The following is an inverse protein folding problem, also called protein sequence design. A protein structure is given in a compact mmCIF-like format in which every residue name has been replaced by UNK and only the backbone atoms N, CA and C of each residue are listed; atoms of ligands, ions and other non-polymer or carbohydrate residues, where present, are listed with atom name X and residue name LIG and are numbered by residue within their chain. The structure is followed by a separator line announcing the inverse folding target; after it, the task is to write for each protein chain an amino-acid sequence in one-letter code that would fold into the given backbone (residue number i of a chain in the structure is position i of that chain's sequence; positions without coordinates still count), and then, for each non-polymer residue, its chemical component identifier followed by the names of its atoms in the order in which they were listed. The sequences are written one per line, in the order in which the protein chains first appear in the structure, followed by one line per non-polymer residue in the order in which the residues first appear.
data_IF_531270421907
#
_entry.id   IF_531270421907
#
_cell.length_a   1.000
_cell.length_b   1.000
_cell.length_c   1.000
_cell.angle_alpha   90.00
_cell.angle_beta   90.00
_cell.angle_gamma   90.00
#
_symmetry.space_group_name_H-M   'P 1'
#
loop_
_entity.id
_entity.type
_entity.pdbx_description
1 polymer ?
#
# COMPACT_ATOMS: atom_id res chain seq x y z
N UNK A 1 -39.14 36.81 39.18
CA UNK A 1 -38.66 35.53 39.56
C UNK A 1 -40.38 34.77 38.65
N UNK A 2 -39.93 33.30 38.29
CA UNK A 2 -38.66 32.73 37.47
C UNK A 2 -38.88 32.12 36.37
N UNK A 3 -38.25 32.38 35.29
CA UNK A 3 -37.69 31.27 34.56
C UNK A 3 -38.71 30.61 33.31
N UNK A 4 -38.67 30.69 32.07
CA UNK A 4 -38.07 30.22 31.08
C UNK A 4 -37.76 28.70 30.35
N UNK A 5 -38.55 28.46 29.50
CA UNK A 5 -38.44 27.06 28.67
C UNK A 5 -37.82 25.84 28.98
N UNK A 6 -38.74 24.75 28.34
CA UNK A 6 -38.32 24.27 27.20
C UNK A 6 -38.78 23.15 26.61
N UNK A 7 -38.98 23.31 24.89
CA UNK A 7 -39.47 22.55 23.98
C UNK A 7 -38.71 21.13 24.18
N UNK A 8 -39.64 20.32 24.30
CA UNK A 8 -39.16 18.53 24.25
C UNK A 8 -39.69 18.58 22.47
N UNK A 9 -38.70 18.52 21.82
CA UNK A 9 -37.52 17.44 21.35
C UNK A 9 -38.08 16.00 21.11
N UNK A 10 -38.24 16.37 19.49
CA UNK A 10 -38.09 15.41 18.66
C UNK A 10 -36.99 14.62 18.48
N UNK A 11 -37.20 13.35 19.00
CA UNK A 11 -36.40 11.91 18.93
C UNK A 11 -36.33 11.74 17.14
N UNK A 12 -35.36 11.73 16.04
CA UNK A 12 -35.56 11.42 14.94
C UNK A 12 -34.11 10.53 15.46
N UNK A 13 -34.93 9.81 15.31
CA UNK A 13 -34.05 8.16 15.20
C UNK A 13 -32.98 8.12 13.83
N UNK A 14 -32.21 8.72 13.55
CA UNK A 14 -31.22 8.36 12.49
C UNK A 14 -30.88 6.95 12.57
N UNK A 15 -31.40 6.34 12.07
CA UNK A 15 -30.86 4.76 11.77
C UNK A 15 -29.66 5.02 10.86
N UNK A 16 -28.05 5.22 11.36
CA UNK A 16 -26.97 5.85 10.25
C UNK A 16 -26.92 3.85 9.96
N UNK A 17 -26.57 4.03 8.53
CA UNK A 17 -26.35 2.64 7.75
C UNK A 17 -25.20 2.79 7.73
N UNK A 18 -24.25 1.99 8.59
CA UNK A 18 -23.04 2.00 8.54
C UNK A 18 -22.64 0.85 7.68
N UNK A 19 -22.21 1.79 6.42
CA UNK A 19 -21.59 0.75 5.28
C UNK A 19 -20.13 0.99 6.02
N UNK A 20 -19.61 -0.16 6.61
CA UNK A 20 -18.08 -0.41 6.96
C UNK A 20 -17.49 -0.26 5.83
N UNK A 21 -16.62 0.84 5.57
CA UNK A 21 -15.90 1.18 4.36
C UNK A 21 -14.29 0.19 5.19
N UNK A 22 -14.20 -0.94 4.65
CA UNK A 22 -12.96 -1.15 5.03
C UNK A 22 -11.65 -0.65 4.77
N UNK A 23 -11.03 -0.34 5.60
CA UNK A 23 -9.90 0.37 5.40
C UNK A 23 -8.55 -0.50 5.87
N UNK A 24 -7.72 -1.27 5.55
CA UNK A 24 -6.64 -1.34 6.39
C UNK A 24 -5.55 -0.60 6.14
N UNK A 25 -4.53 -0.24 7.37
CA UNK A 25 -3.08 0.41 7.33
C UNK A 25 -2.56 -0.66 7.86
N UNK A 26 -0.97 -0.87 7.01
CA UNK A 26 0.08 -1.47 7.62
C UNK A 26 1.15 -0.02 7.36
N UNK A 27 2.16 0.03 8.51
CA UNK A 27 3.20 0.98 8.52
C UNK A 27 4.63 0.01 9.15
N UNK A 28 5.43 0.50 8.30
CA UNK A 28 7.00 -0.04 8.74
C UNK A 28 7.86 1.36 8.70
N UNK A 29 9.65 0.72 8.87
CA UNK A 29 10.47 1.95 8.62
C UNK A 29 11.74 1.58 8.28
N UNK A 30 12.68 2.08 7.25
CA UNK A 30 13.83 1.74 7.06
C UNK A 30 14.78 2.65 7.95
N UNK A 31 16.01 2.52 8.58
CA UNK A 31 16.83 3.29 9.34
C UNK A 31 17.94 3.24 7.93
N UNK A 32 18.47 4.54 7.58
CA UNK A 32 19.27 5.45 6.85
C UNK A 32 21.02 5.34 7.44
N UNK A 33 21.86 5.35 6.50
CA UNK A 33 23.01 5.60 6.74
C UNK A 33 23.74 7.13 7.41
N UNK A 34 22.30 7.48 6.70
CA UNK A 34 22.64 9.33 7.28
C UNK A 34 21.76 9.14 8.83
N UNK A 35 21.26 8.81 9.28
CA UNK A 35 21.00 8.82 10.74
C UNK A 35 19.52 8.61 10.42
N UNK A 36 18.95 9.20 9.26
CA UNK A 36 17.05 9.30 8.70
C UNK A 36 16.61 8.50 9.11
N UNK A 37 15.19 7.97 8.93
CA UNK A 37 13.97 7.22 8.47
C UNK A 37 13.43 7.05 7.31
N UNK A 38 13.20 5.98 6.74
CA UNK A 38 12.37 5.88 5.31
C UNK A 38 10.99 5.32 6.06
N UNK A 39 9.75 6.22 6.47
CA UNK A 39 8.59 5.10 6.89
C UNK A 39 8.14 4.63 5.08
N UNK A 40 7.39 3.63 5.27
CA UNK A 40 6.72 3.05 4.64
C UNK A 40 5.37 2.68 5.00
N UNK A 41 4.38 3.29 4.32
CA UNK A 41 2.77 3.11 4.54
C UNK A 41 2.17 2.27 3.25
N UNK A 42 1.26 0.91 3.90
CA UNK A 42 0.54 0.48 3.08
C UNK A 42 -1.27 0.49 3.18
N UNK A 43 -2.14 1.92 2.56
CA UNK A 43 -3.35 1.88 2.66
C UNK A 43 -3.71 0.95 1.93
N UNK A 44 -5.11 0.03 2.51
CA UNK A 44 -5.82 -0.84 1.11
C UNK A 44 -7.50 -0.21 1.29
N UNK A 45 -8.06 0.21 1.10
CA UNK A 45 -9.49 0.17 0.83
C UNK A 45 -10.36 -1.60 0.30
N UNK A 46 -9.46 -2.73 -0.34
CA UNK A 46 -9.92 -3.62 -0.47
C UNK A 46 -9.61 -4.75 0.27
N UNK A 47 -10.50 -5.87 1.02
CA UNK A 47 -10.02 -7.27 1.59
C UNK A 47 -8.74 -7.23 0.65
N UNK A 48 -7.82 -8.09 1.13
CA UNK A 48 -7.02 -9.09 0.93
C UNK A 48 -6.84 -10.27 1.44
N UNK A 49 -7.00 -11.18 1.23
CA UNK A 49 -6.83 -12.74 1.36
C UNK A 49 -5.39 -12.94 2.17
N UNK A 50 -4.21 -12.09 1.61
CA UNK A 50 -2.49 -12.26 2.45
C UNK A 50 -2.26 -10.85 2.40
N UNK A 51 -1.80 -10.07 3.30
CA UNK A 51 -1.69 -9.57 3.92
C UNK A 51 -0.02 -9.09 4.86
N UNK A 52 1.30 -8.54 4.52
CA UNK A 52 2.02 -8.15 5.55
C UNK A 52 2.70 -7.33 4.93
N UNK A 53 3.30 -6.16 6.39
CA UNK A 53 4.28 -5.43 6.03
C UNK A 53 5.42 -5.88 7.07
N UNK A 54 6.58 -6.15 6.43
CA UNK A 54 8.06 -6.61 7.21
C UNK A 54 9.57 -5.80 7.00
N UNK A 55 9.94 -5.41 8.19
CA UNK A 55 11.50 -4.96 7.98
C UNK A 55 12.71 -6.01 8.07
N UNK A 56 13.00 -5.80 6.96
CA UNK A 56 15.05 -6.28 6.74
C UNK A 56 15.98 -5.69 7.24
N UNK A 57 16.39 -5.79 8.28
CA UNK A 57 17.60 -4.67 9.32
C UNK A 57 19.23 -4.83 8.86
N UNK A 58 18.86 -5.60 7.53
CA UNK A 58 20.55 -6.35 7.10
C UNK A 58 21.51 -5.53 6.37
N UNK A 59 22.46 -5.84 5.88
CA UNK A 59 23.54 -4.85 5.29
C UNK A 59 22.96 -4.14 3.81
N UNK A 60 21.60 -4.47 3.51
CA UNK A 60 20.75 -4.14 2.52
C UNK A 60 19.38 -3.54 3.16
N UNK A 61 19.07 -2.77 3.74
CA UNK A 61 17.63 -2.59 4.57
C UNK A 61 16.88 -1.77 3.55
N UNK A 62 15.47 -2.89 3.97
CA UNK A 62 14.61 -3.20 2.89
C UNK A 62 13.11 -3.17 4.04
N UNK A 63 12.18 -2.50 3.06
CA UNK A 63 10.51 -2.80 3.95
C UNK A 63 9.94 -4.04 2.38
N UNK A 64 9.34 -4.90 3.09
CA UNK A 64 8.88 -5.76 2.39
C UNK A 64 6.80 -5.86 2.06
N UNK A 65 6.71 -5.07 1.43
CA UNK A 65 4.86 -5.45 1.67
C UNK A 65 4.65 -6.44 0.69
N UNK A 66 3.26 -7.41 1.08
CA UNK A 66 2.79 -8.41 0.34
C UNK A 66 1.15 -7.89 0.29
N UNK A 67 0.44 -7.55 -0.89
CA UNK A 67 -0.84 -7.75 -0.84
C UNK A 67 -1.42 -8.64 -1.68
N UNK A 68 -1.89 -9.91 -1.68
CA UNK A 68 -2.52 -11.05 -2.85
C UNK A 68 -1.14 -11.19 -3.61
N UNK A 69 -1.55 -10.85 -4.98
CA UNK A 69 -0.07 -11.01 -5.85
C UNK A 69 0.75 -9.87 -6.19
N UNK A 70 0.88 -8.44 -5.37
CA UNK A 70 1.55 -7.55 -5.21
C UNK A 70 2.44 -7.54 -4.70
N UNK A 71 4.01 -8.08 -4.76
CA UNK A 71 4.85 -8.06 -3.54
C UNK A 71 5.38 -6.37 -4.04
N UNK A 72 5.72 -5.36 -3.28
CA UNK A 72 6.66 -3.94 -3.34
C UNK A 72 7.68 -4.24 -2.23
N UNK A 73 9.05 -4.23 -2.79
CA UNK A 73 10.13 -3.86 -2.17
C UNK A 73 10.85 -2.79 -1.95
N UNK A 74 10.74 -2.26 -0.81
CA UNK A 74 11.04 -0.43 -0.67
C UNK A 74 12.84 -1.04 0.14
N UNK A 75 13.64 -0.03 -0.54
CA UNK A 75 14.61 0.14 -0.14
C UNK A 75 14.81 2.06 0.18
N UNK A 76 15.87 2.61 0.89
CA UNK A 76 16.30 3.84 1.08
C UNK A 76 16.45 4.55 -0.41
N UNK A 77 16.70 3.84 -1.64
CA UNK A 77 16.95 4.66 -2.92
C UNK A 77 15.96 4.15 -3.77
N UNK A 78 15.68 3.30 -3.70
CA UNK A 78 14.15 2.33 -4.77
C UNK A 78 13.04 1.64 -4.14
N UNK A 79 12.20 1.76 -5.58
CA UNK A 79 11.18 0.73 -4.94
C UNK A 79 11.03 -0.49 -6.69
N UNK A 80 10.65 -1.63 -5.95
CA UNK A 80 10.56 -2.72 -6.71
C UNK A 80 8.69 -2.90 -6.76
N UNK A 81 8.30 -3.52 -7.86
CA UNK A 81 7.31 -3.97 -7.79
C UNK A 81 7.13 -5.62 -8.71
N UNK A 82 6.77 -6.95 -7.65
CA UNK A 82 7.12 -8.00 -8.11
C UNK A 82 8.36 -8.64 -8.95
N UNK A 83 9.04 -7.97 -8.15
CA UNK A 83 10.60 -8.31 -9.08
C UNK A 83 11.04 -7.41 -10.34
N UNK A 84 10.24 -6.60 -10.62
CA UNK A 84 10.67 -6.10 -11.66
C UNK A 84 11.56 -4.83 -11.50
N UNK A 85 11.72 -4.06 -12.68
CA UNK A 85 12.89 -2.93 -12.60
C UNK A 85 12.27 -1.96 -11.57
N UNK A 86 13.58 -1.59 -10.86
CA UNK A 86 13.73 -0.57 -9.92
C UNK A 86 12.95 0.77 -10.68
N UNK A 87 12.36 1.48 -9.76
CA UNK A 87 11.77 2.97 -10.08
C UNK A 87 12.70 3.84 -8.41
N UNK A 88 13.19 4.55 -9.35
CA UNK A 88 14.40 5.50 -8.07
C UNK A 88 13.16 6.12 -7.08
N UNK A 89 13.69 6.19 -5.70
CA UNK A 89 13.29 7.44 -5.06
C UNK A 89 14.50 8.07 -4.80
N UNK A 90 13.71 9.60 -5.11
CA UNK A 90 14.59 10.92 -4.91
C UNK A 90 15.53 10.86 -3.75
N UNK A 91 16.87 11.29 -3.54
CA UNK A 91 17.25 11.96 -2.69
C UNK A 91 16.75 12.54 -1.44
N UNK A 92 16.67 12.30 -0.53
CA UNK A 92 15.56 12.97 0.46
C UNK A 92 14.23 12.30 0.98
N UNK A 93 13.04 11.60 -0.08
CA UNK A 93 12.51 11.04 0.18
C UNK A 93 12.23 10.71 2.16
N UNK A 94 11.23 11.32 2.57
CA UNK A 94 10.68 10.73 4.40
C UNK A 94 9.82 9.41 4.35
N UNK A 95 8.72 9.61 3.06
CA UNK A 95 8.27 8.89 3.18
C UNK A 95 7.73 8.04 1.67
N UNK A 96 6.96 6.74 2.09
CA UNK A 96 6.59 5.90 0.57
C UNK A 96 4.91 5.49 0.85
N UNK A 97 4.36 5.79 0.01
CA UNK A 97 3.08 5.18 0.56
C UNK A 97 2.13 4.53 -0.72
N UNK A 98 1.87 3.45 -0.18
CA UNK A 98 1.20 2.00 -1.01
C UNK A 98 -0.18 2.46 -1.11
N UNK A 99 -0.96 3.11 -1.92
CA UNK A 99 -2.58 2.57 -1.98
C UNK A 99 -3.49 1.53 -2.95
N UNK A 100 -3.74 0.61 -2.29
CA UNK A 100 -4.35 -0.42 -3.31
C UNK A 100 -6.00 -0.10 -3.15
N UNK A 101 -6.44 0.00 -4.01
CA UNK A 101 -8.30 -0.13 -4.62
C UNK A 101 -8.85 -0.81 -5.11
N UNK A 102 -9.78 -0.25 -5.93
CA UNK A 102 -10.56 -1.53 -6.89
C UNK A 102 -10.16 -1.22 -8.27
N UNK A 103 -9.32 0.04 -8.70
CA UNK A 103 -9.18 0.22 -9.66
C UNK A 103 -7.25 -0.10 -10.11
N UNK A 104 -6.47 -0.02 -8.84
CA UNK A 104 -5.68 -1.09 -8.36
C UNK A 104 -4.32 -0.51 -7.42
N UNK A 105 -3.25 0.20 -8.55
CA UNK A 105 -2.52 0.44 -6.76
C UNK A 105 -1.75 1.48 -7.55
N UNK A 106 -1.60 2.38 -6.50
CA UNK A 106 -0.63 4.08 -6.38
C UNK A 106 0.40 3.86 -5.56
N UNK A 107 1.63 4.27 -5.97
CA UNK A 107 2.84 4.80 -5.37
C UNK A 107 3.32 6.28 -5.45
N UNK A 108 3.60 6.58 -4.09
CA UNK A 108 3.96 7.95 -3.56
C UNK A 108 4.86 7.97 -2.84
N UNK A 109 6.04 8.72 -3.38
CA UNK A 109 6.81 9.09 -2.63
C UNK A 109 7.00 10.91 -1.85
N UNK A 110 6.64 11.43 -0.72
CA UNK A 110 6.30 12.51 -0.34
C UNK A 110 5.10 13.54 -0.88
N UNK A 111 3.90 12.58 -1.79
CA UNK A 111 3.06 13.21 -2.09
C UNK A 111 3.37 12.94 -3.45
N UNK A 112 4.75 12.82 -4.21
CA UNK A 112 4.75 12.84 -5.39
C UNK A 112 4.77 11.29 -6.19
N UNK A 113 3.67 11.35 -7.01
CA UNK A 113 3.95 10.10 -7.74
C UNK A 113 4.84 9.07 -8.19
N UNK A 114 5.37 7.76 -7.94
CA UNK A 114 6.25 7.14 -8.69
C UNK A 114 5.38 5.72 -9.67
N UNK A 115 6.74 6.16 -10.59
CA UNK A 115 6.18 5.32 -11.52
C UNK A 115 6.96 3.67 -11.59
N UNK A 116 5.74 2.33 -11.44
CA UNK A 116 6.51 1.49 -11.23
C UNK A 116 6.52 0.63 -12.51
N UNK A 117 7.61 -0.09 -13.06
CA UNK A 117 6.80 -0.84 -14.34
C UNK A 117 7.02 -2.44 -14.20
N UNK A 118 6.28 -2.67 -14.80
CA UNK A 118 5.47 -3.98 -14.29
C UNK A 118 6.58 -5.34 -14.76
N UNK A 119 7.03 -6.35 -14.16
CA UNK A 119 7.55 -7.25 -14.91
C UNK A 119 7.44 -7.54 -16.31
N UNK A 120 8.49 -7.49 -17.02
CA UNK A 120 7.96 -8.11 -18.38
C UNK A 120 8.00 -9.48 -18.31
N UNK A 121 6.58 -10.15 -17.82
CA UNK A 121 6.49 -11.38 -18.45
C UNK A 121 6.77 -11.99 -19.86
N UNK A 122 7.80 -12.66 -19.98
CA UNK A 122 7.90 -13.20 -21.33
C UNK A 122 7.07 -14.58 -21.29
N UNK A 123 6.39 -14.07 -22.68
CA UNK A 123 5.19 -15.00 -22.65
C UNK A 123 5.60 -16.68 -22.39
N UNK A 124 5.00 -17.21 -21.07
CA UNK A 124 5.19 -19.18 -21.30
C UNK A 124 5.18 -19.38 -22.90
N UNK A 125 6.16 -20.04 -23.35
CA UNK A 125 5.61 -20.79 -24.53
C UNK A 125 5.40 -21.81 -24.38
N UNK A 126 4.01 -21.96 -24.68
CA UNK A 126 2.88 -22.97 -25.02
C UNK A 126 3.66 -23.95 -25.40
N UNK A 127 3.40 -25.67 -24.55
CA UNK A 127 3.69 -26.26 -25.06
C UNK A 127 3.94 -26.99 -26.12
N UNK A 128 4.56 -27.74 -26.95
CA UNK A 128 4.01 -28.22 -28.61
C UNK A 128 2.77 -29.11 -27.77
N UNK A 129 2.24 -29.03 -28.95
CA UNK A 129 0.85 -30.08 -29.10
C UNK A 129 1.48 -31.43 -29.06
N UNK A 130 0.95 -32.40 -28.23
CA UNK A 130 1.45 -33.86 -28.18
C UNK A 130 1.26 -34.28 -30.00
N UNK A 131 2.40 -34.44 -30.69
CA UNK A 131 2.15 -35.15 -32.00
C UNK A 131 1.52 -36.59 -31.63
N UNK A 132 0.65 -36.58 -31.88
CA UNK A 132 0.13 -37.83 -32.19
C UNK A 132 0.84 -39.03 -33.21
N UNK A 133 1.19 -40.36 -33.02
CA UNK A 133 1.84 -40.91 -33.82
C UNK A 133 0.97 -42.37 -34.02
#
# INVERSE_FOLDING_TARGET
MTHRAVVLGWLVSVVGCYASYHREHLASQIPRADGTVLAVECVSSVRSKVSSISPSLGSDPRVTVIKDRLTFVVTPEAITLNGGPPAELGSGVERVLITIDEEGFRVEADGEPVSLAEPDLEPELSDPAPTDR
#
